data_IF_379916045167
#
_entry.id   IF_379916045167
#
_cell.length_a   1.000
_cell.length_b   1.000
_cell.length_c   1.000
_cell.angle_alpha   90.00
_cell.angle_beta   90.00
_cell.angle_gamma   90.00
#
_symmetry.space_group_name_H-M   'P 1'
#
loop_
_entity.id
_entity.type
_entity.pdbx_description
1 polymer ?
#
# COMPACT_ATOMS: atom_id res chain seq x y z
N UNK A 1 3.92 7.72 2.72
CA UNK A 1 5.42 7.29 2.94
C UNK A 1 6.20 5.99 2.73
N UNK A 2 5.02 5.25 3.42
CA UNK A 2 5.44 3.56 3.05
C UNK A 2 5.67 3.01 1.22
N UNK A 3 4.53 3.65 0.62
CA UNK A 3 4.26 3.52 -0.80
C UNK A 3 5.31 3.68 -1.55
N UNK A 4 5.89 4.91 -0.78
CA UNK A 4 7.04 5.51 -1.91
C UNK A 4 8.11 4.70 -1.53
N UNK A 5 8.48 4.62 -0.13
CA UNK A 5 9.69 3.67 0.04
C UNK A 5 9.84 2.37 -0.46
N UNK A 6 9.07 1.64 -0.41
CA UNK A 6 8.79 0.55 -1.24
C UNK A 6 9.03 0.29 -2.81
N UNK A 7 8.79 1.58 -3.35
CA UNK A 7 9.18 1.74 -4.69
C UNK A 7 10.70 2.16 -5.08
N UNK A 8 11.55 3.18 -4.03
CA UNK A 8 12.66 3.51 -3.73
C UNK A 8 13.59 2.28 -3.48
N UNK A 9 13.05 1.75 -2.66
CA UNK A 9 14.27 0.13 -2.31
C UNK A 9 13.86 -0.63 -3.64
N UNK A 10 12.71 -1.00 -4.12
CA UNK A 10 12.57 -1.93 -5.80
C UNK A 10 13.89 -1.14 -6.33
N UNK A 11 13.50 0.14 -6.67
CA UNK A 11 14.22 0.97 -7.71
C UNK A 11 16.07 0.61 -7.15
N UNK A 12 16.88 0.65 -6.13
CA UNK A 12 17.54 0.81 -5.56
C UNK A 12 18.46 -0.46 -5.96
N UNK A 13 17.09 -2.03 -5.53
CA UNK A 13 17.52 -3.40 -6.07
C UNK A 13 17.82 -3.54 -7.41
N UNK A 14 16.44 -3.15 -8.12
CA UNK A 14 17.05 -3.26 -9.65
C UNK A 14 18.16 -2.52 -10.06
N UNK A 15 18.26 -1.15 -9.56
CA UNK A 15 19.60 -0.52 -9.83
C UNK A 15 21.24 -0.98 -9.52
N UNK A 16 21.55 -1.70 -8.32
CA UNK A 16 22.57 -2.39 -7.87
C UNK A 16 22.37 -3.69 -8.80
N UNK A 17 21.29 -4.12 -9.13
CA UNK A 17 21.57 -5.33 -9.82
C UNK A 17 21.82 -5.19 -11.18
N UNK A 18 22.07 -4.14 -11.99
CA UNK A 18 22.49 -3.73 -13.11
C UNK A 18 23.45 -3.40 -13.45
N UNK A 19 24.31 -2.75 -12.36
CA UNK A 19 25.57 -2.04 -11.93
C UNK A 19 26.61 -3.28 -11.96
N UNK A 20 26.37 -4.45 -11.77
CA UNK A 20 27.27 -5.00 -11.46
C UNK A 20 28.41 -5.50 -10.03
N UNK A 21 27.70 -4.68 -9.10
CA UNK A 21 28.03 -4.86 -8.03
C UNK A 21 27.28 -5.44 -6.78
N UNK A 22 26.84 -6.53 -6.23
CA UNK A 22 25.55 -7.07 -5.57
C UNK A 22 25.77 -6.63 -4.15
N UNK A 23 26.37 -5.80 -3.39
CA UNK A 23 26.65 -5.03 -2.29
C UNK A 23 25.27 -5.59 -1.32
N UNK A 24 24.43 -5.03 -1.84
CA UNK A 24 23.46 -4.76 -0.95
C UNK A 24 21.61 -5.30 -1.69
N UNK A 25 21.49 -5.62 -2.70
CA UNK A 25 20.00 -5.85 -3.37
C UNK A 25 19.74 -6.76 -2.80
N UNK A 26 19.45 -7.69 -1.93
CA UNK A 26 19.28 -8.37 -1.25
C UNK A 26 18.15 -7.79 0.01
N UNK A 27 19.33 -6.87 0.68
CA UNK A 27 18.76 -5.78 1.71
C UNK A 27 17.94 -5.01 1.54
N UNK A 28 17.87 -4.12 0.09
CA UNK A 28 17.06 -3.07 -0.88
C UNK A 28 15.85 -4.18 -0.92
N UNK A 29 15.64 -5.27 -1.39
CA UNK A 29 14.37 -6.27 -1.74
C UNK A 29 13.60 -6.14 -0.21
N UNK A 30 14.23 -7.00 1.15
CA UNK A 30 13.86 -7.08 2.08
C UNK A 30 13.39 -5.32 2.69
N UNK A 31 13.49 -4.34 2.61
CA UNK A 31 13.44 -3.21 2.61
C UNK A 31 12.76 -2.59 2.21
N UNK A 32 12.36 -2.92 0.48
CA UNK A 32 10.71 -3.07 -0.13
C UNK A 32 9.79 -3.97 0.70
N UNK A 33 10.08 -4.76 0.93
CA UNK A 33 8.83 -5.79 1.71
C UNK A 33 8.86 -5.59 2.66
N UNK A 34 9.55 -4.69 3.78
CA UNK A 34 9.56 -4.44 4.63
C UNK A 34 8.13 -2.97 5.04
N UNK A 35 8.36 -2.04 3.89
CA UNK A 35 7.89 -1.02 3.78
C UNK A 35 6.46 -1.19 3.07
N UNK A 36 6.25 -2.59 2.45
CA UNK A 36 5.20 -2.81 1.78
C UNK A 36 4.09 -3.52 2.89
N UNK A 37 4.65 -4.63 4.01
CA UNK A 37 4.12 -4.80 5.10
C UNK A 37 3.38 -3.58 5.85
N UNK A 38 4.21 -2.67 6.15
CA UNK A 38 4.01 -1.28 6.96
C UNK A 38 3.15 -0.46 6.54
N UNK A 39 2.81 -0.69 5.51
CA UNK A 39 1.73 0.22 4.34
C UNK A 39 0.92 -0.42 4.13
N UNK A 40 0.85 -1.70 4.09
CA UNK A 40 -0.73 -2.87 4.14
C UNK A 40 -1.25 -3.34 5.64
N UNK A 41 0.12 -2.65 7.01
CA UNK A 41 -1.29 -2.71 8.04
C UNK A 41 -1.30 -1.64 8.06
N UNK A 42 -1.14 0.16 7.56
CA UNK A 42 -1.32 0.99 8.05
C UNK A 42 -2.89 1.39 6.98
N UNK A 43 -2.75 0.77 5.27
CA UNK A 43 -4.14 0.90 4.65
C UNK A 43 -3.89 0.09 3.60
N UNK A 44 -5.17 -0.46 2.86
CA UNK A 44 -5.06 -1.46 2.51
C UNK A 44 -4.73 -1.05 0.80
N UNK A 45 -4.35 0.47 0.83
CA UNK A 45 -3.77 0.92 -0.99
C UNK A 45 -2.58 0.37 -0.89
N UNK A 46 -2.07 0.05 -0.09
CA UNK A 46 -0.38 -0.27 -0.14
C UNK A 46 -0.68 -2.01 -0.85
N UNK A 47 -2.08 -2.26 -1.05
CA UNK A 47 -1.48 -3.73 -1.43
C UNK A 47 -1.77 -3.47 -2.92
N UNK A 48 -3.08 -2.44 -3.29
CA UNK A 48 -2.76 -2.28 -4.79
C UNK A 48 -1.83 -1.88 -5.39
N UNK A 49 -1.12 -0.88 -4.62
CA UNK A 49 0.55 -0.69 -4.92
C UNK A 49 1.24 -1.45 -5.33
N UNK A 50 1.60 -2.67 -4.11
CA UNK A 50 2.15 -3.49 -4.22
C UNK A 50 1.98 -4.75 -5.92
N UNK A 51 0.93 -4.68 -6.08
CA UNK A 51 0.70 -5.37 -7.28
C UNK A 51 1.32 -3.85 -8.69
N UNK A 52 1.37 -2.86 -8.61
CA UNK A 52 2.23 -2.36 -9.57
C UNK A 52 3.51 -2.70 -9.11
N UNK A 53 4.06 -3.04 -8.10
CA UNK A 53 5.91 -3.19 -7.80
C UNK A 53 5.88 -4.57 -8.37
N UNK A 54 5.07 -5.60 -7.96
CA UNK A 54 5.07 -6.94 -9.19
C UNK A 54 5.35 -6.70 -10.64
N UNK A 55 4.68 -5.60 -11.20
CA UNK A 55 4.60 -5.72 -12.13
C UNK A 55 5.94 -4.95 -12.72
N UNK A 56 6.93 -4.17 -12.26
CA UNK A 56 7.69 -3.53 -12.16
C UNK A 56 8.86 -4.95 -12.23
N UNK A 57 8.93 -5.07 -10.78
CA UNK A 57 9.63 -6.64 -10.62
C UNK A 57 9.73 -7.79 -11.78
N UNK A 58 8.34 -8.31 -12.44
CA UNK A 58 8.28 -9.10 -13.72
C UNK A 58 9.02 -8.72 -14.94
N UNK A 59 8.83 -7.33 -15.48
CA UNK A 59 9.77 -7.10 -16.32
C UNK A 59 11.21 -6.41 -16.17
N UNK A 60 11.69 -6.70 -15.05
CA UNK A 60 12.90 -6.50 -14.93
C UNK A 60 13.49 -7.77 -14.83
N UNK A 61 12.97 -9.06 -14.42
CA UNK A 61 12.87 -10.28 -15.19
C UNK A 61 12.83 -10.73 -16.09
N UNK A 62 11.66 -10.50 -17.03
CA UNK A 62 11.63 -10.18 -18.38
C UNK A 62 13.01 -9.87 -19.34
N UNK A 63 13.39 -8.47 -19.08
CA UNK A 63 14.74 -8.19 -19.89
C UNK A 63 15.32 -8.83 -19.47
N UNK A 64 15.88 -9.23 -18.46
CA UNK A 64 17.19 -9.76 -17.75
C UNK A 64 16.99 -11.28 -17.66
N UNK A 65 16.49 -11.79 -18.63
CA UNK A 65 16.47 -13.59 -18.96
C UNK A 65 17.60 -14.02 -18.99
N UNK A 66 18.35 -13.38 -19.18
CA UNK A 66 20.01 -14.29 -19.47
C UNK A 66 20.70 -14.05 -18.13
N UNK A 67 19.91 -13.78 -17.00
CA UNK A 67 20.33 -14.06 -15.85
C UNK A 67 20.48 -15.90 -14.78
N UNK A 68 19.65 -16.20 -15.86
CA UNK A 68 19.02 -17.90 -15.42
C UNK A 68 18.57 -18.41 -14.07
N UNK A 69 17.55 -19.07 -14.77
CA UNK A 69 16.87 -19.81 -14.09
C UNK A 69 16.65 -19.66 -12.29
N UNK A 70 18.45 -20.31 -12.29
CA UNK A 70 18.35 -19.92 -10.69
C UNK A 70 18.60 -18.83 -9.84
N UNK A 71 19.12 -18.18 -10.53
CA UNK A 71 19.12 -16.44 -10.02
C UNK A 71 17.62 -15.79 -10.04
N UNK A 72 16.64 -16.33 -10.82
CA UNK A 72 15.34 -15.84 -10.71
C UNK A 72 14.53 -16.98 -9.71
N UNK A 73 14.73 -18.41 -9.27
CA UNK A 73 14.05 -18.99 -8.62
C UNK A 73 14.76 -18.35 -6.98
N UNK A 74 15.68 -17.95 -6.80
CA UNK A 74 15.99 -17.73 -5.41
C UNK A 74 15.66 -15.89 -5.03
N UNK A 75 15.94 -15.69 -6.52
CA UNK A 75 15.01 -13.89 -6.31
C UNK A 75 13.40 -14.08 -6.00
N UNK A 76 12.77 -15.03 -6.86
CA UNK A 76 11.35 -15.10 -6.52
C UNK A 76 11.01 -15.62 -5.13
N UNK A 77 11.98 -16.87 -4.25
CA UNK A 77 11.64 -17.56 -3.34
C UNK A 77 11.91 -16.17 -2.34
N UNK A 78 13.15 -15.07 -2.69
CA UNK A 78 12.86 -14.16 -1.38
C UNK A 78 11.94 -13.32 -1.67
N UNK A 79 11.25 -13.00 -2.79
CA UNK A 79 9.98 -12.13 -2.59
C UNK A 79 8.81 -12.41 -1.77
N UNK A 80 8.95 -13.91 -1.96
CA UNK A 80 7.90 -14.78 -1.18
C UNK A 80 7.59 -14.49 0.47
N UNK A 81 9.41 -14.44 0.62
CA UNK A 81 9.51 -14.23 2.25
C UNK A 81 9.44 -12.76 2.06
N UNK A 82 9.30 -12.08 1.33
CA UNK A 82 9.72 -10.59 2.07
C UNK A 82 8.14 -9.50 1.75
N UNK A 83 7.29 -10.29 0.45
CA UNK A 83 6.27 -9.60 0.24
C UNK A 83 4.88 -9.86 0.81
N UNK A 84 5.08 -11.53 1.28
CA UNK A 84 4.13 -12.49 1.59
C UNK A 84 4.12 -12.91 3.44
N UNK A 85 5.01 -13.55 3.38
CA UNK A 85 5.68 -14.00 5.20
C UNK A 85 5.78 -12.68 5.85
N UNK A 86 6.86 -11.98 5.73
CA UNK A 86 6.76 -11.00 6.48
C UNK A 86 5.54 -9.78 6.24
N UNK A 87 4.84 -9.89 5.39
CA UNK A 87 4.05 -8.33 5.38
C UNK A 87 2.32 -9.45 6.16
N UNK A 88 2.42 -10.38 6.23
CA UNK A 88 1.36 -11.09 6.81
C UNK A 88 1.78 -11.11 8.25
N UNK A 89 3.11 -11.21 8.73
CA UNK A 89 3.56 -11.29 9.61
C UNK A 89 3.16 -9.79 10.55
N UNK A 90 3.67 -8.60 9.88
CA UNK A 90 3.32 -7.14 10.27
C UNK A 90 2.16 -6.93 10.28
N UNK A 91 1.01 -7.61 9.40
CA UNK A 91 -0.02 -7.13 9.75
C UNK A 91 -0.72 -7.89 11.01
N UNK A 92 -0.58 -9.04 11.38
CA UNK A 92 -1.03 -9.88 12.28
C UNK A 92 -0.36 -8.72 13.73
N UNK A 93 0.13 -9.34 13.66
CA UNK A 93 1.50 -8.35 14.57
C UNK A 93 0.47 -6.80 14.88
N UNK A 94 -0.05 -6.17 14.06
CA UNK A 94 -0.61 -5.02 14.38
C UNK A 94 -1.63 -4.74 14.57
N UNK A 95 -2.19 -6.00 15.23
CA UNK A 95 -3.41 -6.22 15.87
C UNK A 95 -3.13 -6.26 17.27
N UNK A 96 -1.87 -6.12 17.96
CA UNK A 96 -1.45 -6.44 19.58
C UNK A 96 -1.95 -5.14 20.09
N UNK A 97 -2.20 -4.00 19.85
CA UNK A 97 -3.30 -3.01 20.14
C UNK A 97 -4.44 -3.12 20.60
N UNK A 98 -4.82 -3.97 20.02
CA UNK A 98 -6.60 -3.97 19.97
C UNK A 98 -6.66 -5.67 20.61
N UNK A 99 -5.60 -6.72 20.55
CA UNK A 99 -5.88 -7.96 21.50
C UNK A 99 -5.11 -7.44 23.05
N UNK A 100 -3.94 -6.54 23.47
CA UNK A 100 -4.47 -5.89 24.43
C UNK A 100 -5.81 -5.04 24.98
N UNK A 101 -6.13 -4.67 24.52
CA UNK A 101 -7.36 -3.83 25.04
C UNK A 101 -8.60 -4.43 25.54
N UNK A 102 -9.10 -5.99 24.61
CA UNK A 102 -9.48 -7.03 25.18
C UNK A 102 -8.97 -7.29 25.99
N UNK A 103 -7.83 -7.50 26.56
CA UNK A 103 -7.44 -8.12 27.99
C UNK A 103 -6.57 -9.48 27.48
N UNK A 104 -5.92 -9.29 26.10
CA UNK A 104 -5.05 -10.40 25.96
C UNK A 104 -3.57 -9.51 26.19
N UNK A 105 -2.62 -10.47 26.29
CA UNK A 105 -1.30 -9.23 27.38
C UNK A 105 -0.16 -10.67 26.96
N UNK A 106 1.28 -10.09 26.78
CA UNK A 106 1.95 -10.87 26.63
C UNK A 106 2.37 -11.06 25.27
N UNK A 107 3.98 -11.86 25.26
CA UNK A 107 4.21 -12.19 23.81
C UNK A 107 3.39 -13.25 23.21
N UNK A 108 2.76 -14.10 24.65
CA UNK A 108 2.25 -15.53 24.49
C UNK A 108 0.60 -15.10 24.07
N UNK A 109 0.21 -14.02 23.87
CA UNK A 109 -1.19 -13.65 22.95
C UNK A 109 -0.85 -14.26 21.81
N UNK A 110 -0.01 -14.02 20.95
CA UNK A 110 -0.07 -14.15 19.54
C UNK A 110 -0.25 -15.59 19.06
N UNK A 111 0.30 -16.66 20.00
CA UNK A 111 0.18 -17.93 19.85
C UNK A 111 -0.97 -18.77 20.52
N UNK A 112 -2.48 -17.33 20.40
CA UNK A 112 -3.61 -18.13 21.29
C UNK A 112 -4.48 -18.16 20.32
N UNK A 113 -5.64 -19.29 20.19
CA UNK A 113 -6.53 -19.29 19.38
C UNK A 113 -7.66 -17.83 19.53
N UNK A 114 -7.60 -17.13 20.57
CA UNK A 114 -8.68 -15.97 20.64
C UNK A 114 -7.96 -15.15 20.27
N UNK A 115 -6.97 -14.56 20.26
CA UNK A 115 -5.94 -13.41 19.38
C UNK A 115 -6.34 -13.79 17.68
N UNK A 116 -5.72 -14.84 17.60
CA UNK A 116 -6.02 -15.57 15.60
C UNK A 116 -7.85 -15.02 15.53
N UNK A 117 -8.71 -15.27 16.14
CA UNK A 117 -10.26 -15.25 16.36
C UNK A 117 -10.46 -13.62 15.95
N UNK A 118 -9.89 -12.98 16.86
CA UNK A 118 -9.33 -11.18 16.80
C UNK A 118 -9.31 -10.98 15.53
N UNK A 119 -8.20 -11.38 15.18
CA UNK A 119 -7.54 -10.77 13.63
C UNK A 119 -8.61 -11.18 12.54
N UNK A 120 -9.23 -12.47 12.58
CA UNK A 120 -10.21 -13.37 11.35
C UNK A 120 -11.57 -12.55 11.92
N UNK A 121 -11.94 -12.33 12.55
CA UNK A 121 -13.86 -11.82 12.78
C UNK A 121 -13.42 -9.64 12.45
N UNK A 122 -11.75 -9.11 12.69
CA UNK A 122 -11.88 -8.22 12.37
C UNK A 122 -11.65 -8.03 10.64
N UNK A 123 -11.03 -9.03 9.81
CA UNK A 123 -10.85 -9.10 8.52
C UNK A 123 -12.37 -9.04 7.95
N UNK A 124 -13.15 -10.08 8.64
CA UNK A 124 -14.83 -10.67 7.61
C UNK A 124 -15.27 -9.41 8.04
N UNK A 125 -15.53 -8.63 9.02
CA UNK A 125 -16.48 -7.59 9.50
C UNK A 125 -15.52 -6.61 8.15
N UNK A 126 -14.48 -5.76 7.69
CA UNK A 126 -14.02 -5.02 6.91
C UNK A 126 -14.61 -5.39 5.75
N UNK A 127 -14.53 -6.78 5.53
CA UNK A 127 -14.87 -6.93 4.17
C UNK A 127 -15.86 -6.81 4.09
N UNK A 128 -16.92 -7.46 4.89
CA UNK A 128 -18.91 -7.58 5.32
C UNK A 128 -19.06 -5.72 4.74
N UNK A 129 -18.47 -5.21 5.60
CA UNK A 129 -18.47 -3.51 5.46
C UNK A 129 -18.36 -2.77 4.00
N UNK A 130 -17.53 -3.12 3.45
CA UNK A 130 -16.45 -2.42 2.19
C UNK A 130 -17.29 -2.97 1.13
N UNK A 131 -17.86 -4.32 1.14
CA UNK A 131 -18.58 -5.00 0.02
C UNK A 131 -20.00 -5.00 0.18
N UNK A 132 -20.78 -4.52 1.21
CA UNK A 132 -22.45 -4.15 1.29
C UNK A 132 -22.09 -2.65 1.68
N UNK A 133 -21.47 -2.13 1.49
CA UNK A 133 -21.45 -0.12 1.77
C UNK A 133 -22.24 0.20 0.56
N UNK A 134 -23.33 0.50 0.31
CA UNK A 134 -24.08 1.53 -0.26
C UNK A 134 -24.33 2.73 -0.24
N UNK A 135 -23.25 3.85 -0.06
CA UNK A 135 -23.47 5.08 0.28
C UNK A 135 -23.43 5.84 -0.77
N UNK A 136 -25.20 6.42 -1.00
CA UNK A 136 -25.21 7.64 -2.00
C UNK A 136 -24.57 9.01 -1.26
N UNK A 137 -23.75 9.70 -1.61
CA UNK A 137 -23.33 10.81 -1.47
C UNK A 137 -23.61 12.17 -2.39
N UNK A 138 -24.66 12.86 -2.09
CA UNK A 138 -24.78 13.70 -3.17
C UNK A 138 -24.20 14.35 -3.73
N UNK A 139 -22.46 14.63 -3.31
CA UNK A 139 -21.69 15.49 -3.76
C UNK A 139 -20.13 14.33 -4.40
N UNK A 140 -20.48 12.78 -4.45
CA UNK A 140 -19.92 11.78 -5.17
C UNK A 140 -18.73 12.48 -6.16
N UNK A 141 -17.58 12.35 -6.55
CA UNK A 141 -16.77 12.09 -7.43
C UNK A 141 -16.02 10.87 -8.07
N UNK A 142 -16.13 10.85 -9.18
CA UNK A 142 -15.93 9.39 -10.01
C UNK A 142 -13.76 9.74 -9.88
N UNK A 143 -13.98 8.70 -9.65
CA UNK A 143 -12.21 8.19 -9.83
C UNK A 143 -11.08 9.11 -10.61
N UNK A 144 -11.51 9.28 -12.22
CA UNK A 144 -10.81 10.18 -12.77
C UNK A 144 -10.72 11.84 -12.35
N UNK A 145 -11.57 11.98 -11.63
CA UNK A 145 -11.84 13.41 -11.13
C UNK A 145 -10.60 13.77 -10.35
N UNK A 146 -10.47 12.84 -9.61
CA UNK A 146 -9.34 13.01 -8.28
C UNK A 146 -7.92 12.90 -9.63
N UNK A 147 -7.70 12.47 -10.66
CA UNK A 147 -6.49 12.15 -11.25
C UNK A 147 -5.88 13.81 -11.86
N UNK A 148 -7.57 14.50 -11.93
CA UNK A 148 -7.52 15.58 -12.85
C UNK A 148 -7.45 16.67 -11.85
N UNK A 149 -8.35 16.59 -10.87
CA UNK A 149 -8.27 17.67 -9.63
C UNK A 149 -9.20 18.53 -10.06
N UNK A 150 -10.43 18.18 -10.82
CA UNK A 150 -11.57 18.37 -10.98
C UNK A 150 -12.39 18.77 -9.81
N UNK A 151 -12.92 17.95 -8.97
CA UNK A 151 -13.87 17.96 -8.17
C UNK A 151 -13.23 17.37 -6.72
N UNK A 152 -13.82 18.20 -5.50
CA UNK A 152 -12.59 18.10 -4.07
C UNK A 152 -13.70 16.93 -3.76
N UNK A 153 -13.17 16.43 -2.77
CA UNK A 153 -13.89 15.48 -1.75
C UNK A 153 -14.56 16.34 -0.72
N UNK A 154 -15.53 16.37 -0.45
CA UNK A 154 -16.76 16.29 0.11
C UNK A 154 -16.83 15.96 1.49
N UNK A 155 -16.10 16.43 2.37
CA UNK A 155 -16.04 15.21 3.81
C UNK A 155 -17.28 15.94 4.97
N UNK A 156 -17.85 17.25 4.83
CA UNK A 156 -18.65 17.66 5.71
C UNK A 156 -19.13 19.11 5.24
N UNK A 157 -20.70 18.84 4.95
CA UNK A 157 -21.11 19.84 4.96
C UNK A 157 -22.63 19.97 5.90
N UNK A 158 -22.64 21.25 6.50
CA UNK A 158 -23.93 21.82 7.85
C UNK A 158 -24.58 22.84 6.82
N UNK A 159 -26.17 22.96 7.40
CA UNK A 159 -26.34 24.19 7.30
C UNK A 159 -26.95 24.86 8.78
N UNK A 160 -26.50 26.20 8.88
CA UNK A 160 -26.17 26.79 9.82
C UNK A 160 -27.72 27.69 10.44
N UNK A 161 -28.23 27.85 11.20
CA UNK A 161 -29.41 28.78 11.88
C UNK A 161 -29.75 29.80 10.97
N UNK A 162 -28.25 30.43 10.61
CA UNK A 162 -28.81 32.28 9.93
C UNK A 162 -28.37 32.12 9.19
N UNK A 163 -28.67 30.44 8.04
CA UNK A 163 -28.66 30.87 6.58
C UNK A 163 -27.56 30.31 5.81
N UNK A 164 -26.02 30.59 6.33
CA UNK A 164 -24.67 30.01 5.99
C UNK A 164 -24.35 28.39 6.27
N UNK A 165 -23.81 28.26 5.33
CA UNK A 165 -23.20 26.85 4.52
C UNK A 165 -22.24 26.80 5.49
N UNK A 166 -21.53 25.79 6.25
CA UNK A 166 -20.34 25.18 6.45
C UNK A 166 -19.94 24.26 5.79
N UNK A 167 -18.73 24.18 5.14
CA UNK A 167 -18.31 23.45 4.21
C UNK A 167 -16.97 22.68 4.44
N UNK A 168 -16.29 21.55 4.57
CA UNK A 168 -15.24 21.35 4.70
C UNK A 168 -14.98 20.02 3.43
N UNK A 169 -13.91 20.39 2.88
CA UNK A 169 -13.35 19.42 1.66
C UNK A 169 -12.17 19.81 1.41
N UNK A 170 -11.30 18.48 0.76
CA UNK A 170 -10.22 18.39 0.46
C UNK A 170 -9.75 18.59 -1.06
N UNK A 171 -8.95 19.15 -1.50
CA UNK A 171 -8.67 19.68 -3.07
C UNK A 171 -7.61 19.41 -3.15
N UNK A 172 -7.18 18.87 -4.10
CA UNK A 172 -5.70 18.65 -4.58
C UNK A 172 -4.76 19.52 -4.37
N UNK A 173 -3.58 19.77 -4.30
CA UNK A 173 -2.93 20.95 -4.93
C UNK A 173 -2.64 20.23 -6.44
N UNK A 174 -3.07 21.69 -7.46
CA UNK A 174 -3.05 21.98 -8.61
C UNK A 174 -1.56 22.26 -9.54
N UNK A 175 -0.68 22.37 -8.86
CA UNK A 175 0.19 22.58 -9.66
C UNK A 175 1.39 20.64 -9.32
N UNK A 176 0.71 20.13 -8.19
CA UNK A 176 1.23 19.15 -8.21
C UNK A 176 0.58 18.16 -8.64
N UNK A 177 -0.66 17.98 -8.90
CA UNK A 177 -2.09 17.21 -10.14
C UNK A 177 -1.41 17.23 -11.45
N UNK A 178 -1.28 18.67 -11.76
CA UNK A 178 -1.04 18.64 -13.37
C UNK A 178 -0.04 19.10 -13.87
N UNK A 179 0.94 19.57 -13.07
CA UNK A 179 2.08 19.69 -13.05
C UNK A 179 2.80 18.08 -13.21
N UNK A 180 2.65 16.73 -12.80
CA UNK A 180 2.72 15.65 -12.63
C UNK A 180 2.17 14.45 -13.92
N UNK A 181 0.90 15.45 -14.05
CA UNK A 181 0.61 14.70 -15.65
C UNK A 181 1.36 15.48 -16.74
N UNK A 182 1.78 16.47 -17.10
CA UNK A 182 2.40 17.20 -17.72
C UNK A 182 3.93 16.61 -17.86
N UNK A 183 4.43 16.14 -16.62
CA UNK A 183 5.83 15.39 -16.39
C UNK A 183 5.76 13.47 -17.02
N UNK A 184 4.80 13.05 -17.25
CA UNK A 184 4.11 12.28 -16.97
C UNK A 184 4.00 11.73 -18.73
N UNK A 185 3.25 12.66 -19.22
CA UNK A 185 3.33 12.77 -20.61
C UNK A 185 4.96 13.12 -21.16
N UNK A 186 5.64 13.86 -20.97
CA UNK A 186 7.06 14.16 -21.18
C UNK A 186 8.09 12.69 -21.09
N UNK A 187 7.73 12.01 -20.01
CA UNK A 187 8.51 10.76 -19.97
C UNK A 187 8.12 9.95 -21.04
N UNK A 188 7.13 9.74 -21.23
CA UNK A 188 6.06 8.66 -22.30
C UNK A 188 6.54 9.21 -23.85
N UNK A 189 6.85 10.29 -24.44
CA UNK A 189 7.17 10.79 -25.52
C UNK A 189 8.83 10.73 -25.34
#
# INVERSE_FOLDING_TARGET
>A
IFIMLMYLFMYLFISESDGGVKRHGEVWLALSGLCFGLGAASKWTSIYAGCGLAVIWAAYWITNRRRGFRAFARNAGLCVIFFVAVPALIYYVSYAAYGTAVGLHGIGMFFTKEYADIVIENQNFMFSYHSGLVAEHPYSSKWYQWMLDIRPILYYLRSMPDGYKSAFGAFGNPVVYWGGLMALIGIVV
#
